data_IF_387991175001
#
_entry.id   IF_387991175001
#
_cell.length_a   1.000
_cell.length_b   1.000
_cell.length_c   1.000
_cell.angle_alpha   90.00
_cell.angle_beta   90.00
_cell.angle_gamma   90.00
#
_symmetry.space_group_name_H-M   'P 1'
#
loop_
_entity.id
_entity.type
_entity.pdbx_description
1 polymer ?
#
# COMPACT_ATOMS: atom_id res chain seq x y z
N UNK A 1 -16.48 -1.13 23.56
CA UNK A 1 -15.17 -1.76 22.60
C UNK A 1 -14.14 -1.86 23.34
N UNK A 2 -13.55 -1.70 24.44
CA UNK A 2 -12.85 -2.22 25.68
C UNK A 2 -12.68 -3.56 25.44
N UNK A 3 -13.83 -3.68 26.37
CA UNK A 3 -14.17 -5.17 26.86
C UNK A 3 -14.59 -6.28 25.47
N UNK A 4 -14.95 -5.57 24.23
CA UNK A 4 -15.20 -6.85 23.19
C UNK A 4 -13.76 -7.15 22.72
N UNK A 5 -13.31 -5.98 22.32
CA UNK A 5 -11.56 -6.38 22.27
C UNK A 5 -11.03 -7.46 23.35
N UNK A 6 -11.06 -6.85 24.39
CA UNK A 6 -10.38 -7.86 25.47
C UNK A 6 -10.53 -9.42 25.32
N UNK A 7 -11.92 -9.45 25.25
CA UNK A 7 -12.65 -11.24 24.28
C UNK A 7 -11.83 -11.57 23.50
N UNK A 8 -12.18 -10.57 22.29
CA UNK A 8 -11.75 -10.79 20.80
C UNK A 8 -10.28 -10.98 20.50
N UNK A 9 -9.02 -10.44 21.35
CA UNK A 9 -8.14 -10.50 21.69
C UNK A 9 -7.35 -11.98 22.22
N UNK A 10 -8.54 -12.76 23.22
CA UNK A 10 -8.46 -13.66 23.45
C UNK A 10 -8.56 -15.06 22.76
N UNK A 11 -9.40 -14.67 21.89
CA UNK A 11 -9.59 -15.94 20.76
C UNK A 11 -9.08 -15.62 19.63
N UNK A 12 -8.85 -14.19 19.06
CA UNK A 12 -7.68 -14.25 18.02
C UNK A 12 -6.27 -15.20 18.17
N UNK A 13 -5.90 -14.68 19.32
CA UNK A 13 -4.35 -15.22 19.96
C UNK A 13 -4.34 -17.01 19.59
N UNK A 14 -5.32 -17.60 19.78
CA UNK A 14 -5.53 -18.63 20.03
C UNK A 14 -6.12 -19.61 18.41
N UNK A 15 -6.09 -18.50 17.21
CA UNK A 15 -6.82 -19.17 16.27
C UNK A 15 -5.29 -18.36 15.54
N UNK A 16 -5.21 -18.60 14.15
CA UNK A 16 -4.37 -18.35 12.84
C UNK A 16 -5.46 -17.61 12.01
N UNK A 17 -5.95 -16.36 13.05
CA UNK A 17 -6.80 -15.28 11.94
C UNK A 17 -5.95 -14.05 11.75
N UNK A 18 -6.01 -13.25 10.66
CA UNK A 18 -6.37 -11.79 11.11
C UNK A 18 -7.29 -11.57 10.82
N UNK A 19 -7.55 -9.91 11.72
CA UNK A 19 -9.08 -9.57 12.14
C UNK A 19 -8.34 -7.77 11.75
N UNK A 20 -9.43 -7.70 10.58
CA UNK A 20 -9.25 -5.89 10.03
C UNK A 20 -10.37 -5.02 10.37
N UNK A 21 -10.04 -3.76 11.04
CA UNK A 21 -11.25 -3.09 11.55
C UNK A 21 -11.21 -1.80 10.91
N UNK A 22 -12.42 -1.87 10.11
CA UNK A 22 -12.61 -0.57 9.24
C UNK A 22 -13.03 0.65 9.48
N UNK A 23 -12.43 1.63 9.77
CA UNK A 23 -12.95 2.72 10.95
C UNK A 23 -12.74 4.38 9.98
N UNK A 24 -13.65 4.84 10.01
CA UNK A 24 -14.19 6.00 9.40
C UNK A 24 -13.48 7.12 10.22
N UNK A 25 -12.66 8.49 10.10
CA UNK A 25 -12.42 9.59 10.88
C UNK A 25 -13.19 10.80 11.20
N UNK A 26 -12.89 11.18 12.15
CA UNK A 26 -14.37 12.20 12.67
C UNK A 26 -13.56 13.37 13.40
N UNK A 27 -14.08 14.50 13.00
CA UNK A 27 -13.27 15.54 13.79
C UNK A 27 -13.94 15.83 14.83
N UNK A 28 -13.33 16.16 16.36
CA UNK A 28 -13.62 16.66 17.54
C UNK A 28 -13.73 18.12 17.13
N UNK A 29 -15.10 18.60 17.46
CA UNK A 29 -15.83 20.12 17.49
C UNK A 29 -14.90 20.91 18.58
N UNK A 30 -14.07 21.77 18.97
CA UNK A 30 -13.66 22.40 19.45
C UNK A 30 -12.16 22.45 20.03
N UNK A 31 -11.31 21.74 19.39
CA UNK A 31 -10.35 20.98 19.20
C UNK A 31 -9.34 22.28 18.76
N UNK A 32 -8.66 23.49 19.29
CA UNK A 32 -7.78 24.63 18.71
C UNK A 32 -6.05 24.10 19.07
N UNK A 33 -5.42 23.22 19.37
CA UNK A 33 -4.55 22.74 19.40
C UNK A 33 -4.33 21.28 18.97
N UNK A 34 -3.58 21.02 18.31
CA UNK A 34 -3.66 19.66 17.66
C UNK A 34 -4.19 18.63 16.98
N UNK A 35 -3.85 17.45 16.87
CA UNK A 35 -4.93 16.87 15.35
C UNK A 35 -6.36 16.60 15.91
N UNK A 36 -7.55 17.29 15.18
CA UNK A 36 -9.02 16.75 15.75
C UNK A 36 -9.23 16.04 15.18
N UNK A 37 -8.58 14.71 14.71
CA UNK A 37 -8.95 13.66 13.54
C UNK A 37 -9.12 12.68 15.14
N UNK A 38 -10.17 11.46 15.08
CA UNK A 38 -10.46 10.52 15.80
C UNK A 38 -11.36 9.67 15.07
N UNK A 39 -11.39 8.57 15.80
CA UNK A 39 -11.90 7.28 15.39
C UNK A 39 -13.40 6.91 16.19
N UNK A 40 -14.67 6.49 15.92
CA UNK A 40 -15.53 6.08 16.83
C UNK A 40 -14.93 5.15 17.82
N UNK A 41 -15.75 4.99 18.88
CA UNK A 41 -15.64 3.84 19.99
C UNK A 41 -14.18 4.03 20.96
N UNK A 42 -13.33 4.96 20.76
CA UNK A 42 -12.32 5.82 21.95
C UNK A 42 -10.77 4.72 21.61
N UNK A 43 -10.36 5.36 22.43
CA UNK A 43 -9.23 5.02 22.27
C UNK A 43 -8.69 3.52 22.40
N UNK A 44 -9.05 2.78 22.35
CA UNK A 44 -8.97 0.96 23.13
C UNK A 44 -8.29 0.90 21.79
N UNK A 45 -8.90 0.59 20.74
CA UNK A 45 -8.55 0.03 19.41
C UNK A 45 -7.04 0.46 18.92
N UNK A 46 -7.01 1.90 19.22
CA UNK A 46 -5.35 2.30 18.57
C UNK A 46 -4.56 1.58 19.66
N UNK A 47 -4.23 1.02 20.82
CA UNK A 47 -3.82 0.49 22.08
C UNK A 47 -3.24 -1.17 21.12
N UNK A 48 -5.08 -1.98 20.83
CA UNK A 48 -5.08 -3.66 20.93
C UNK A 48 -4.11 -3.52 18.99
N UNK A 49 -4.52 -2.87 18.47
CA UNK A 49 -3.51 -3.35 17.11
C UNK A 49 -2.45 -2.92 16.94
N UNK A 50 -2.14 -4.19 16.10
CA UNK A 50 -0.34 -4.47 16.06
C UNK A 50 -0.30 -3.50 14.89
N UNK A 51 -0.75 -3.15 13.57
CA UNK A 51 -0.61 -2.37 12.88
C UNK A 51 -1.72 -1.25 12.28
N UNK A 52 -1.56 -0.42 12.14
CA UNK A 52 -2.31 0.90 11.74
C UNK A 52 -2.20 1.68 10.35
N UNK A 53 -3.30 2.00 9.63
CA UNK A 53 -2.97 2.67 8.19
C UNK A 53 -3.96 3.59 7.96
N UNK A 54 -3.64 4.63 7.56
CA UNK A 54 -4.28 5.50 7.68
C UNK A 54 -4.13 5.77 6.01
N UNK A 55 -6.12 5.72 5.83
CA UNK A 55 -6.37 6.13 3.91
C UNK A 55 -6.67 7.00 3.73
N UNK A 56 -6.25 8.28 2.33
CA UNK A 56 -6.24 9.36 2.21
C UNK A 56 -6.55 9.29 0.82
N UNK A 57 -7.33 9.69 0.26
CA UNK A 57 -8.04 10.01 -0.80
C UNK A 57 -6.95 11.38 -1.11
N UNK A 58 -6.04 11.55 -2.26
CA UNK A 58 -5.14 12.15 -2.89
C UNK A 58 -6.17 13.32 -3.84
N UNK A 59 -5.29 13.11 -5.40
CA UNK A 59 -5.56 13.66 -6.61
C UNK A 59 -6.63 12.63 -6.75
N UNK A 60 -7.46 13.48 -7.93
CA UNK A 60 -8.46 12.80 -8.73
C UNK A 60 -7.96 12.51 -10.04
N UNK A 61 -8.40 11.50 -10.45
CA UNK A 61 -8.00 10.75 -11.95
C UNK A 61 -8.67 11.44 -12.94
N UNK A 62 -8.43 11.48 -14.16
CA UNK A 62 -9.27 12.62 -15.04
C UNK A 62 -8.73 11.83 -16.35
N UNK A 63 -9.97 11.47 -16.84
CA UNK A 63 -9.48 11.03 -18.33
C UNK A 63 -10.29 12.35 -19.16
N UNK A 64 -10.19 12.22 -20.48
CA UNK A 64 -11.41 12.89 -21.33
C UNK A 64 -12.80 13.06 -20.89
N UNK A 65 -12.87 11.78 -20.75
CA UNK A 65 -14.12 11.55 -19.85
C UNK A 65 -15.27 12.15 -18.75
N UNK A 66 -14.32 12.25 -17.69
CA UNK A 66 -14.48 13.24 -16.52
C UNK A 66 -13.65 12.09 -15.39
N UNK A 67 -13.85 11.96 -13.89
CA UNK A 67 -13.22 11.43 -13.21
C UNK A 67 -13.16 9.99 -13.22
N UNK A 68 -12.30 9.35 -13.47
CA UNK A 68 -11.82 8.19 -13.80
C UNK A 68 -11.70 7.36 -12.33
N UNK A 69 -11.74 8.25 -11.61
CA UNK A 69 -10.58 7.57 -10.32
C UNK A 69 -10.15 8.47 -9.11
N UNK A 70 -9.34 8.11 -8.22
CA UNK A 70 -8.53 8.76 -7.18
C UNK A 70 -7.20 7.76 -6.95
N UNK A 71 -6.73 8.97 -6.77
CA UNK A 71 -4.86 8.14 -6.51
C UNK A 71 -5.13 8.51 -4.65
N UNK A 72 -4.67 7.45 -4.44
CA UNK A 72 -4.95 7.22 -2.57
C UNK A 72 -3.50 7.03 -2.35
N UNK A 73 -3.46 7.56 -1.20
CA UNK A 73 -2.50 7.17 -0.33
C UNK A 73 -2.36 6.72 1.27
N UNK A 74 -1.66 5.49 1.53
CA UNK A 74 -1.85 4.69 2.45
C UNK A 74 -0.27 4.78 3.53
N UNK A 75 -0.79 5.51 4.31
CA UNK A 75 0.17 5.85 5.66
C UNK A 75 0.65 5.21 6.25
N UNK A 76 1.44 3.79 6.86
CA UNK A 76 1.48 2.83 7.83
C UNK A 76 1.67 4.27 9.36
N UNK A 77 0.88 4.29 10.37
CA UNK A 77 1.07 4.85 11.24
C UNK A 77 1.10 4.67 12.80
N UNK A 78 1.31 2.99 12.65
CA UNK A 78 1.38 2.13 13.69
C UNK A 78 2.44 0.78 13.52
N UNK A 79 3.53 0.39 13.60
CA UNK A 79 3.23 -1.03 13.10
C UNK A 79 4.06 -1.59 14.01
N UNK A 80 4.25 -2.97 14.57
CA UNK A 80 4.54 -3.53 15.64
C UNK A 80 5.63 -4.73 14.88
N UNK A 81 5.47 -5.35 13.50
CA UNK A 81 6.22 -6.34 13.58
C UNK A 81 7.21 -5.86 12.52
N UNK A 82 7.61 -4.53 12.01
CA UNK A 82 8.45 -4.00 11.08
C UNK A 82 8.16 -2.64 11.24
N UNK A 83 9.62 -1.57 10.43
CA UNK A 83 9.60 -0.04 10.74
C UNK A 83 7.98 0.79 10.59
N UNK A 84 7.68 1.44 10.83
CA UNK A 84 6.50 2.20 10.64
C UNK A 84 6.99 3.41 9.85
N UNK A 85 5.66 4.10 9.67
CA UNK A 85 6.20 5.53 9.15
C UNK A 85 6.48 5.44 7.29
N UNK A 86 5.89 3.74 6.33
CA UNK A 86 6.06 4.02 5.22
C UNK A 86 4.75 4.29 4.70
N UNK A 87 4.94 5.16 3.72
CA UNK A 87 3.75 5.26 2.53
C UNK A 87 4.10 4.59 1.48
N UNK A 88 2.67 4.48 0.94
CA UNK A 88 2.41 3.67 -0.50
C UNK A 88 1.33 4.59 -1.33
N UNK A 89 1.54 5.27 -2.08
CA UNK A 89 0.65 5.78 -3.25
C UNK A 89 0.08 4.94 -4.04
N UNK A 90 -1.07 4.64 -4.26
CA UNK A 90 -1.85 3.75 -5.49
C UNK A 90 -3.01 4.42 -6.23
N UNK A 91 -3.08 4.42 -6.96
CA UNK A 91 -4.66 4.56 -7.93
C UNK A 91 -5.97 3.72 -7.47
N UNK A 92 -6.72 4.19 -7.29
CA UNK A 92 -8.28 3.24 -7.80
C UNK A 92 -9.12 4.19 -8.74
N UNK A 93 -9.51 3.19 -9.45
CA UNK A 93 -10.32 2.82 -10.67
C UNK A 93 -11.64 2.98 -9.84
N UNK A 94 -12.30 3.89 -10.19
CA UNK A 94 -13.86 3.29 -10.41
C UNK A 94 -14.41 2.02 -11.37
N UNK A 95 -15.27 1.34 -10.16
CA UNK A 95 -15.86 -0.13 -10.68
C UNK A 95 -14.56 -1.12 -11.09
N UNK A 96 -13.24 -1.06 -11.35
CA UNK A 96 -12.13 -1.65 -11.20
C UNK A 96 -11.48 -1.94 -10.25
N UNK A 97 -11.43 -1.05 -9.21
CA UNK A 97 -10.91 -1.27 -7.85
C UNK A 97 -9.09 -0.38 -8.01
N UNK A 98 -8.06 -1.24 -7.23
CA UNK A 98 -6.58 -0.71 -7.78
C UNK A 98 -5.91 -1.30 -8.30
N UNK A 99 -5.81 -0.40 -9.24
CA UNK A 99 -4.76 -0.75 -10.65
C UNK A 99 -3.67 -1.14 -10.86
N UNK A 100 -3.38 -2.34 -10.84
CA UNK A 100 -2.01 -2.69 -10.56
C UNK A 100 -1.03 -2.05 -11.80
N UNK A 101 -1.90 -1.78 -12.87
CA UNK A 101 -0.83 -1.62 -14.02
C UNK A 101 -0.42 -0.15 -13.10
N UNK A 102 -1.46 0.48 -12.81
CA UNK A 102 -0.96 2.12 -12.36
C UNK A 102 0.46 1.82 -11.18
N UNK A 103 0.41 0.77 -10.81
CA UNK A 103 1.55 0.46 -9.47
C UNK A 103 2.91 -0.18 -10.19
N UNK A 104 3.07 -0.55 -11.31
CA UNK A 104 3.72 -1.03 -12.73
C UNK A 104 4.43 0.14 -13.01
N UNK A 105 3.65 1.05 -13.54
CA UNK A 105 4.42 2.30 -14.23
C UNK A 105 4.64 2.57 -12.96
N UNK A 106 4.49 3.64 -11.56
CA UNK A 106 4.93 4.15 -10.90
C UNK A 106 6.39 3.31 -10.24
N UNK A 107 6.14 2.28 -9.73
CA UNK A 107 7.60 1.42 -9.24
C UNK A 107 8.38 0.67 -10.63
N UNK A 108 8.21 0.87 -11.47
CA UNK A 108 8.96 0.89 -13.19
C UNK A 108 9.98 2.16 -13.07
N UNK A 109 9.37 3.08 -13.30
CA UNK A 109 10.18 4.65 -13.30
C UNK A 109 10.76 4.76 -11.82
N UNK A 110 10.38 4.80 -10.81
CA UNK A 110 11.03 4.67 -9.65
C UNK A 110 12.24 3.59 -9.51
N UNK A 111 12.17 2.46 -9.84
CA UNK A 111 13.91 1.72 -10.06
C UNK A 111 14.18 1.45 -11.36
N UNK A 112 14.15 2.55 -12.54
CA UNK A 112 15.14 2.88 -13.61
C UNK A 112 14.61 1.35 -14.66
N UNK A 113 12.92 0.66 -14.71
CA UNK A 113 12.67 -0.69 -15.47
C UNK A 113 11.97 0.30 -16.49
N UNK A 114 11.24 1.00 -16.08
CA UNK A 114 10.80 1.65 -17.07
C UNK A 114 11.36 3.18 -17.17
N UNK A 115 12.10 3.34 -18.48
CA UNK A 115 12.47 4.79 -18.47
C UNK A 115 11.43 5.90 -19.42
N UNK A 116 11.22 6.89 -18.17
CA UNK A 116 10.46 8.08 -18.75
C UNK A 116 10.80 9.45 -19.18
N UNK A 117 10.32 9.73 -19.94
CA UNK A 117 11.17 11.04 -21.30
C UNK A 117 10.32 12.07 -21.57
N UNK A 118 9.66 13.10 -20.90
CA UNK A 118 8.62 13.82 -21.22
C UNK A 118 7.20 13.16 -20.89
N UNK A 119 6.24 12.80 -22.12
CA UNK A 119 5.04 12.17 -21.83
C UNK A 119 5.36 10.78 -22.62
N UNK A 120 7.04 10.28 -22.62
CA UNK A 120 7.01 8.95 -23.55
C UNK A 120 7.52 8.07 -22.44
N UNK A 121 6.89 6.92 -22.62
CA UNK A 121 7.76 5.55 -21.98
C UNK A 121 7.94 4.74 -22.73
N UNK A 122 8.99 3.99 -22.21
CA UNK A 122 10.40 3.38 -22.92
C UNK A 122 10.40 2.17 -21.93
N UNK A 123 10.51 0.91 -22.69
CA UNK A 123 10.90 -0.47 -21.96
C UNK A 123 11.83 -1.00 -23.05
N UNK A 124 13.28 -1.24 -22.34
CA UNK A 124 14.64 -1.62 -23.06
C UNK A 124 14.73 -1.24 -24.18
N UNK A 125 14.67 0.33 -24.07
CA UNK A 125 15.38 1.17 -25.17
C UNK A 125 14.44 0.96 -26.26
N UNK A 126 13.18 0.47 -26.06
CA UNK A 126 11.83 0.83 -27.23
C UNK A 126 10.75 2.17 -26.39
N UNK A 127 10.55 3.01 -27.29
CA UNK A 127 9.47 3.48 -26.82
C UNK A 127 8.44 2.97 -27.02
N UNK A 128 7.65 2.60 -25.81
CA UNK A 128 6.20 2.10 -25.90
C UNK A 128 5.06 2.91 -25.67
N UNK A 129 4.70 3.83 -24.89
CA UNK A 129 3.53 4.47 -24.98
C UNK A 129 3.87 6.10 -24.56
N UNK A 130 2.87 6.65 -25.59
CA UNK A 130 2.92 8.23 -24.82
C UNK A 130 1.57 8.37 -24.36
N UNK A 131 1.83 8.55 -22.99
CA UNK A 131 1.14 9.32 -21.59
C UNK A 131 1.42 8.06 -20.99
N UNK A 132 0.54 8.52 -19.60
CA UNK A 132 0.09 7.34 -19.05
C UNK A 132 -1.00 6.31 -18.70
N UNK A 133 -2.03 6.52 -19.45
CA UNK A 133 -3.27 5.76 -20.00
C UNK A 133 -2.76 4.90 -20.86
N UNK A 134 -2.52 5.59 -22.15
CA UNK A 134 -1.69 4.92 -22.59
C UNK A 134 -0.73 3.57 -22.89
N UNK A 135 -0.16 3.99 -21.68
CA UNK A 135 0.90 3.02 -21.03
C UNK A 135 0.42 2.03 -20.12
N UNK A 136 -0.87 2.22 -19.31
CA UNK A 136 -1.63 0.99 -19.00
C UNK A 136 -2.19 0.13 -19.93
N UNK A 137 -3.24 0.50 -20.68
CA UNK A 137 -3.64 0.12 -21.92
C UNK A 137 -2.55 -0.99 -22.48
N UNK A 138 -1.35 -0.25 -22.79
CA UNK A 138 -0.01 -1.40 -23.21
C UNK A 138 -0.20 -2.40 -21.99
N UNK A 139 -0.15 -2.45 -20.78
CA UNK A 139 0.14 -3.42 -19.78
C UNK A 139 -0.65 -3.99 -20.27
N UNK A 140 -2.24 -3.81 -20.22
CA UNK A 140 -3.21 -4.32 -20.56
C UNK A 140 -2.95 -5.64 -21.44
N UNK A 141 -2.81 -5.09 -22.56
CA UNK A 141 -3.03 -5.86 -23.71
C UNK A 141 -1.51 -6.61 -24.00
N UNK A 142 -0.56 -6.44 -22.96
CA UNK A 142 0.54 -7.20 -23.12
C UNK A 142 0.88 -7.81 -22.21
N UNK A 143 0.34 -8.61 -20.82
CA UNK A 143 0.41 -9.35 -19.73
C UNK A 143 1.77 -9.97 -19.08
N UNK A 144 2.44 -10.57 -20.29
CA UNK A 144 3.71 -11.25 -20.39
C UNK A 144 4.46 -9.94 -19.87
N UNK A 145 4.36 -9.30 -20.62
CA UNK A 145 5.42 -7.84 -20.69
C UNK A 145 5.34 -7.48 -19.56
N UNK A 146 3.50 -6.84 -18.60
CA UNK A 146 3.37 -6.50 -17.53
C UNK A 146 4.03 -7.43 -16.20
N UNK A 147 4.19 -9.00 -16.12
CA UNK A 147 4.88 -9.67 -15.49
C UNK A 147 6.37 -9.91 -15.14
N UNK A 148 6.96 -9.91 -16.16
CA UNK A 148 8.48 -9.80 -16.53
C UNK A 148 9.07 -8.25 -15.78
N UNK A 149 7.99 -7.19 -16.17
CA UNK A 149 8.57 -5.79 -15.66
C UNK A 149 8.34 -5.51 -13.90
N UNK A 150 7.06 -6.79 -13.85
CA UNK A 150 6.72 -6.94 -12.16
C UNK A 150 8.20 -7.63 -11.50
N UNK A 151 8.65 -9.03 -12.69
CA UNK A 151 9.13 -9.50 -11.89
C UNK A 151 10.45 -8.68 -11.71
N UNK A 152 11.21 -8.22 -12.35
CA UNK A 152 12.43 -7.24 -12.56
C UNK A 152 12.23 -6.06 -11.13
N UNK A 153 11.10 -5.41 -11.50
CA UNK A 153 10.81 -4.51 -10.02
C UNK A 153 11.05 -5.25 -8.99
N UNK A 154 10.19 -6.49 -7.94
CA UNK A 154 10.42 -7.50 -7.21
C UNK A 154 11.72 -7.55 -7.21
N UNK A 155 12.62 -7.89 -8.27
CA UNK A 155 13.77 -8.41 -8.17
C UNK A 155 14.76 -7.17 -7.49
N UNK A 156 14.09 -5.87 -8.15
CA UNK A 156 15.38 -5.10 -7.46
C UNK A 156 14.59 -4.38 -6.14
N UNK A 157 13.59 -5.23 -5.73
CA UNK A 157 13.13 -4.57 -4.23
C UNK A 157 13.61 -5.58 -2.66
N UNK A 158 14.61 -6.21 -3.79
CA UNK A 158 15.08 -7.18 -2.27
C UNK A 158 15.10 -7.12 -1.06
N UNK A 159 14.14 -7.82 -0.27
CA UNK A 159 14.11 -7.61 1.47
C UNK A 159 15.43 -7.45 1.96
N UNK A 160 15.59 -6.72 2.75
CA UNK A 160 16.88 -6.52 3.82
C UNK A 160 16.38 -8.36 4.15
N UNK A 161 18.11 -9.03 4.09
CA UNK A 161 17.97 -10.00 4.31
C UNK A 161 17.13 -10.19 6.03
N UNK A 162 16.11 -11.24 5.93
CA UNK A 162 15.83 -11.76 7.79
C UNK A 162 17.12 -11.82 8.03
N UNK A 163 17.06 -11.99 9.43
CA UNK A 163 18.31 -11.56 10.24
C UNK A 163 17.95 -13.70 10.30
N UNK A 164 18.96 -14.38 10.27
CA UNK A 164 19.30 -15.77 9.99
C UNK A 164 19.16 -15.80 12.00
N UNK A 165 17.83 -16.77 11.97
CA UNK A 165 17.92 -17.57 13.03
C UNK A 165 18.66 -17.79 13.56
N UNK A 166 19.22 -17.62 14.95
CA UNK A 166 20.44 -18.57 15.58
C UNK A 166 20.09 -19.94 15.12
N UNK A 167 21.01 -20.63 14.67
CA UNK A 167 21.15 -22.21 14.91
C UNK A 167 21.67 -22.25 16.45
N UNK A 168 20.45 -23.00 17.04
CA UNK A 168 20.84 -23.65 18.35
C UNK A 168 22.14 -24.59 18.18
N UNK A 169 22.67 -24.27 19.06
CA UNK A 169 23.85 -25.15 19.19
C UNK A 169 23.63 -26.35 19.98
N UNK A 170 23.33 -27.56 19.30
CA UNK A 170 23.41 -28.80 20.08
C UNK A 170 24.55 -28.54 20.94
N UNK A 171 24.66 -28.31 22.45
CA UNK A 171 25.57 -28.97 22.91
C UNK A 171 25.30 -30.27 24.04
N UNK A 172 25.85 -31.04 23.28
CA UNK A 172 26.26 -32.51 23.91
C UNK A 172 26.71 -32.45 25.13
N UNK A 173 25.94 -33.07 25.82
CA UNK A 173 26.08 -33.99 27.49
C UNK A 173 25.36 -34.94 27.73
#
# INVERSE_FOLDING_TARGET
MSQALRKLTAVISKSNCIVIFINQLREKVGVMFGNPETTPGGKALKFYASVRIDVRRADALKDSDGIMGNKTKAKIVKNKLAPPFKTAEFDILYGEGISQEGCIIDLGIARDVIAKSGSWFSYEGEKVAQGREKMREWLKDNPGKAQEIESKIRAAYKPAKEPEAPKATEEEE
#
